data_IF_620580619894
#
_entry.id   IF_620580619894
#
_cell.length_a   1.000
_cell.length_b   1.000
_cell.length_c   1.000
_cell.angle_alpha   90.00
_cell.angle_beta   90.00
_cell.angle_gamma   90.00
#
_symmetry.space_group_name_H-M   'P 1'
#
loop_
_entity.id
_entity.type
_entity.pdbx_description
1 polymer ?
#
# COMPACT_ATOMS: atom_id res chain seq x y z
N UNK A 1 -18.58 10.91 0.75
CA UNK A 1 -18.96 9.46 1.32
C UNK A 1 -18.34 8.55 0.64
N UNK A 2 -17.31 7.67 0.73
CA UNK A 2 -16.75 6.84 -0.29
C UNK A 2 -17.40 5.25 -0.43
N UNK A 3 -17.57 4.94 -1.49
CA UNK A 3 -17.83 3.56 -2.34
C UNK A 3 -16.82 2.81 -2.98
N UNK A 4 -16.77 1.46 -3.32
CA UNK A 4 -16.02 0.71 -3.74
C UNK A 4 -15.32 1.55 -5.29
N UNK A 5 -16.19 1.65 -5.82
CA UNK A 5 -15.94 2.71 -7.07
C UNK A 5 -15.06 3.64 -6.79
N UNK A 6 -14.74 4.41 -5.67
CA UNK A 6 -13.47 5.39 -5.42
C UNK A 6 -12.46 4.95 -4.92
N UNK A 7 -12.78 2.96 -5.11
CA UNK A 7 -10.93 2.78 -4.71
C UNK A 7 -10.00 2.46 -5.72
N UNK A 8 -8.93 2.68 -6.18
CA UNK A 8 -8.17 2.42 -7.20
C UNK A 8 -7.14 1.47 -6.17
N UNK A 9 -7.35 -0.32 -6.88
CA UNK A 9 -5.86 -0.77 -6.18
C UNK A 9 -4.82 -0.74 -7.20
N UNK A 10 -3.48 -0.49 -6.78
CA UNK A 10 -2.68 -0.95 -7.78
C UNK A 10 -2.04 -2.30 -7.13
N UNK A 11 -1.70 -3.31 -7.53
CA UNK A 11 -1.34 -4.45 -6.80
C UNK A 11 0.54 -4.70 -7.59
N UNK A 12 1.61 -4.60 -6.66
CA UNK A 12 2.69 -4.77 -7.22
C UNK A 12 3.55 -5.79 -7.01
N UNK A 13 3.73 -6.17 -8.34
CA UNK A 13 4.26 -7.82 -9.02
C UNK A 13 5.56 -7.68 -9.54
N UNK A 14 6.40 -8.98 -8.88
CA UNK A 14 7.66 -8.73 -9.23
C UNK A 14 8.00 -10.09 -9.84
N UNK A 15 9.42 -10.07 -9.81
CA UNK A 15 9.86 -11.84 -10.45
C UNK A 15 9.62 -12.74 -8.83
N UNK A 16 9.41 -13.77 -9.34
CA UNK A 16 8.87 -14.76 -8.65
C UNK A 16 7.25 -15.00 -7.78
N UNK A 17 6.99 -13.62 -7.91
CA UNK A 17 5.56 -13.40 -7.34
C UNK A 17 4.37 -13.26 -8.43
N UNK A 18 4.54 -13.44 -9.50
CA UNK A 18 3.80 -13.11 -10.52
C UNK A 18 2.43 -14.25 -10.37
N UNK A 19 2.71 -15.50 -9.81
CA UNK A 19 1.25 -16.43 -9.56
C UNK A 19 0.82 -16.27 -9.05
N UNK A 20 1.12 -15.53 -7.80
CA UNK A 20 0.31 -15.14 -6.66
C UNK A 20 -0.76 -13.40 -6.63
N UNK A 21 0.52 -12.76 -7.62
CA UNK A 21 -0.30 -11.75 -7.99
C UNK A 21 -1.56 -11.50 -8.62
N UNK A 22 -1.83 -12.66 -10.04
CA UNK A 22 -2.44 -12.88 -11.30
C UNK A 22 -3.78 -13.29 -9.48
N UNK A 23 -3.83 -14.43 -8.88
CA UNK A 23 -4.49 -15.07 -7.93
C UNK A 23 -5.01 -13.83 -7.08
N UNK A 24 -4.51 -12.70 -6.65
CA UNK A 24 -5.07 -11.54 -5.83
C UNK A 24 -5.88 -10.94 -6.88
N UNK A 25 -5.50 -10.39 -8.16
CA UNK A 25 -5.90 -9.76 -9.20
C UNK A 25 -7.18 -10.63 -9.04
N UNK A 26 -7.30 -11.63 -9.67
CA UNK A 26 -8.94 -12.50 -9.67
C UNK A 26 -9.90 -12.54 -8.98
N UNK A 27 -9.50 -12.64 -7.70
CA UNK A 27 -9.74 -12.60 -6.14
C UNK A 27 -10.62 -10.65 -6.18
N UNK A 28 -9.83 -9.67 -6.76
CA UNK A 28 -9.63 -8.50 -6.25
C UNK A 28 -11.13 -7.73 -7.36
N UNK A 29 -10.42 -7.79 -8.72
CA UNK A 29 -11.24 -7.08 -9.44
C UNK A 29 -12.38 -7.24 -9.89
N UNK A 30 -12.98 -8.67 -9.26
CA UNK A 30 -14.57 -9.13 -9.45
C UNK A 30 -15.73 -7.72 -8.68
N UNK A 31 -14.31 -7.30 -7.15
CA UNK A 31 -14.70 -6.92 -6.38
C UNK A 31 -14.41 -4.64 -6.37
N UNK A 32 -13.51 -5.12 -6.88
CA UNK A 32 -13.00 -3.24 -6.96
C UNK A 32 -13.10 -3.55 -8.75
N UNK A 33 -13.42 -2.83 -9.13
CA UNK A 33 -13.14 -2.78 -11.12
C UNK A 33 -11.85 -2.01 -11.38
N UNK A 34 -11.50 -0.64 -10.54
CA UNK A 34 -10.32 -0.27 -10.71
C UNK A 34 -9.27 -0.71 -10.22
N UNK A 35 -8.57 -2.10 -10.34
CA UNK A 35 -7.62 -2.83 -10.64
C UNK A 35 -6.76 -3.03 -11.05
N UNK A 36 -5.47 -2.69 -10.69
CA UNK A 36 -4.25 -2.68 -11.89
C UNK A 36 -3.23 -2.78 -11.24
N UNK A 37 -2.22 -4.26 -12.06
CA UNK A 37 -0.88 -4.67 -11.84
C UNK A 37 0.25 -3.84 -12.14
N UNK A 38 0.66 -3.28 -11.16
CA UNK A 38 2.33 -3.21 -11.58
C UNK A 38 3.35 -4.14 -11.96
N UNK A 39 3.25 -4.22 -12.93
CA UNK A 39 4.54 -5.47 -13.33
C UNK A 39 5.54 -5.10 -13.28
N UNK A 40 6.69 -5.47 -12.66
CA UNK A 40 8.07 -5.33 -12.68
C UNK A 40 8.82 -6.81 -12.88
N UNK A 41 8.37 -7.55 -13.84
CA UNK A 41 8.46 -9.13 -14.27
C UNK A 41 8.67 -8.78 -15.53
N UNK A 42 9.82 -8.19 -16.27
CA UNK A 42 10.28 -8.34 -17.70
C UNK A 42 10.06 -9.78 -18.34
N UNK A 43 10.39 -10.42 -17.78
CA UNK A 43 10.24 -12.36 -18.22
C UNK A 43 8.54 -12.82 -18.26
N UNK A 44 7.71 -12.26 -18.27
CA UNK A 44 6.63 -12.27 -17.73
C UNK A 44 5.82 -11.37 -18.52
N UNK A 45 4.96 -11.75 -19.64
CA UNK A 45 4.23 -10.34 -19.78
C UNK A 45 2.62 -11.02 -19.79
N UNK A 46 1.96 -9.95 -19.19
CA UNK A 46 0.59 -10.16 -18.81
C UNK A 46 -0.56 -10.27 -20.06
N UNK A 47 -1.41 -11.09 -19.48
CA UNK A 47 -2.54 -11.12 -20.68
C UNK A 47 -3.23 -9.44 -20.85
N UNK A 48 -3.23 -8.94 -22.19
CA UNK A 48 -4.00 -7.77 -22.42
C UNK A 48 -5.01 -7.01 -22.46
N UNK A 49 -6.21 -8.64 -21.53
CA UNK A 49 -7.14 -7.88 -20.68
C UNK A 49 -6.95 -8.01 -19.32
N UNK A 50 -5.84 -7.75 -18.88
CA UNK A 50 -5.31 -7.67 -17.25
C UNK A 50 -4.94 -5.84 -17.35
N UNK A 51 -5.78 -5.16 -16.83
CA UNK A 51 -5.32 -3.77 -16.78
C UNK A 51 -3.87 -3.65 -16.00
N UNK A 52 -2.86 -3.35 -16.66
CA UNK A 52 -1.30 -3.35 -16.30
C UNK A 52 -0.39 -2.65 -16.49
N UNK A 53 0.36 -2.06 -15.65
CA UNK A 53 1.44 -0.84 -16.04
C UNK A 53 3.05 -1.97 -16.19
N UNK A 54 2.88 -1.90 -17.19
CA UNK A 54 4.58 -2.65 -17.92
C UNK A 54 5.69 -1.93 -17.06
N UNK A 55 6.62 -2.53 -15.99
CA UNK A 55 7.83 -2.06 -15.52
C UNK A 55 9.10 -3.16 -15.80
N UNK A 56 10.52 -2.56 -15.86
CA UNK A 56 11.64 -3.40 -15.55
C UNK A 56 11.92 -3.71 -14.46
N UNK A 57 12.62 -4.74 -14.66
CA UNK A 57 13.00 -5.16 -13.36
C UNK A 57 14.21 -4.59 -11.76
N UNK A 58 14.46 -3.66 -12.81
CA UNK A 58 15.14 -2.41 -11.51
C UNK A 58 14.22 -1.67 -10.73
N UNK A 59 12.95 -1.54 -11.07
CA UNK A 59 11.81 -1.07 -10.21
C UNK A 59 11.36 -1.88 -9.20
N UNK A 60 11.73 -1.48 -7.90
CA UNK A 60 11.35 -2.10 -6.44
C UNK A 60 10.27 -1.11 -6.35
N UNK A 61 9.48 -1.61 -4.75
CA UNK A 61 8.46 -0.97 -4.42
C UNK A 61 8.45 0.39 -4.49
N UNK A 62 9.75 1.40 -4.00
CA UNK A 62 9.31 2.83 -3.94
C UNK A 62 9.01 3.25 -5.42
N UNK A 63 9.58 2.58 -6.77
CA UNK A 63 9.80 3.07 -7.78
C UNK A 63 8.05 2.72 -7.98
N UNK A 64 7.77 1.56 -7.94
CA UNK A 64 6.47 1.28 -7.83
C UNK A 64 5.18 1.80 -7.30
N UNK A 65 5.58 2.07 -6.67
CA UNK A 65 4.74 3.07 -5.55
C UNK A 65 4.66 4.92 -5.78
N UNK A 66 5.82 5.03 -6.67
CA UNK A 66 6.13 6.22 -7.29
C UNK A 66 4.43 6.22 -8.85
N UNK A 67 4.61 4.95 -9.27
CA UNK A 67 4.03 5.14 -10.65
C UNK A 67 2.49 5.06 -9.87
N UNK A 68 2.32 4.17 -8.71
CA UNK A 68 0.75 4.05 -8.55
C UNK A 68 0.05 5.10 -8.22
N UNK A 69 1.23 6.32 -7.40
CA UNK A 69 0.69 7.49 -6.45
C UNK A 69 0.33 8.55 -8.17
N UNK A 70 1.31 8.22 -8.83
CA UNK A 70 1.12 9.26 -9.95
C UNK A 70 -0.02 8.92 -10.58
N UNK A 71 -0.52 7.97 -10.77
CA UNK A 71 -1.40 7.48 -11.93
C UNK A 71 -2.73 7.49 -11.09
N UNK A 72 -3.04 7.59 -9.39
CA UNK A 72 -4.07 7.84 -8.88
C UNK A 72 -5.06 9.23 -9.40
N UNK A 73 -6.32 8.93 -8.98
CA UNK A 73 -7.04 9.69 -9.22
C UNK A 73 -7.35 11.07 -8.43
N UNK A 74 -7.96 12.36 -8.36
CA UNK A 74 -7.62 13.17 -7.30
C UNK A 74 -8.73 13.51 -6.29
N UNK A 75 -9.07 12.00 -5.92
CA UNK A 75 -10.51 11.54 -4.67
C UNK A 75 -10.87 10.49 -5.03
N UNK A 76 -9.98 9.21 -5.49
CA UNK A 76 -9.88 8.28 -4.50
C UNK A 76 -8.83 7.48 -3.70
N UNK A 77 -9.59 6.67 -2.93
CA UNK A 77 -8.60 5.95 -1.74
C UNK A 77 -7.55 4.99 -2.89
N UNK A 78 -6.35 5.11 -2.62
CA UNK A 78 -5.49 4.64 -3.17
C UNK A 78 -5.80 2.92 -2.70
N UNK A 79 -5.64 1.94 -3.16
CA UNK A 79 -5.10 0.68 -2.03
C UNK A 79 -3.74 -0.29 -2.80
N UNK A 80 -2.78 -0.48 -1.81
CA UNK A 80 -1.78 -1.20 -2.49
C UNK A 80 -1.28 -2.36 -2.02
N UNK A 81 -1.54 -3.50 -2.43
CA UNK A 81 -1.43 -5.11 -1.78
C UNK A 81 0.21 -5.04 -2.74
N UNK A 82 1.06 -5.87 -2.37
CA UNK A 82 2.06 -6.87 -2.38
C UNK A 82 2.02 -7.83 -2.70
N UNK A 83 2.69 -8.05 -3.91
CA UNK A 83 2.43 -9.59 -4.60
C UNK A 83 2.63 -10.92 -4.21
N UNK A 84 3.40 -10.95 -3.05
CA UNK A 84 3.66 -11.78 -2.34
C UNK A 84 2.67 -11.98 -1.12
N UNK A 85 2.04 -11.07 -0.50
CA UNK A 85 0.64 -10.86 0.50
C UNK A 85 -0.31 -12.20 -0.06
N UNK A 86 -0.05 -12.63 1.36
CA UNK A 86 -0.88 -13.80 2.22
C UNK A 86 -2.60 -13.20 2.50
N UNK A 87 -3.51 -13.55 1.91
CA UNK A 87 -5.12 -12.68 2.76
C UNK A 87 -5.65 -14.37 2.59
N UNK A 88 -6.08 -14.32 3.75
CA UNK A 88 -7.03 -15.59 3.96
C UNK A 88 -8.59 -14.80 4.48
N UNK A 89 -8.82 -14.21 4.74
CA UNK A 89 -9.88 -13.20 4.88
C UNK A 89 -10.74 -12.91 3.35
N UNK A 90 -11.95 -12.38 3.15
CA UNK A 90 -12.77 -12.60 2.41
C UNK A 90 -12.71 -11.02 1.71
N UNK A 91 -11.87 -10.55 0.44
CA UNK A 91 -11.57 -9.49 -0.21
C UNK A 91 -12.68 -8.24 -0.06
N UNK A 92 -13.97 -9.12 0.06
CA UNK A 92 -15.49 -8.22 0.02
C UNK A 92 -15.43 -7.49 1.46
N UNK A 93 -15.32 -7.60 2.53
CA UNK A 93 -15.68 -7.74 4.05
C UNK A 93 -14.02 -6.92 3.93
N UNK A 94 -13.08 -7.08 3.58
CA UNK A 94 -11.81 -6.34 3.81
C UNK A 94 -11.92 -4.45 3.19
N UNK A 95 -12.66 -4.91 2.01
CA UNK A 95 -12.79 -2.92 1.62
C UNK A 95 -14.30 -2.61 2.10
N UNK A 96 -14.87 -3.70 2.79
CA UNK A 96 -16.31 -2.66 3.45
C UNK A 96 -15.91 -2.45 4.41
N UNK A 97 -14.84 -2.78 5.62
CA UNK A 97 -14.50 -2.36 6.81
C UNK A 97 -13.66 -1.14 6.56
N UNK A 98 -12.92 -1.07 5.27
CA UNK A 98 -12.07 -0.05 4.78
C UNK A 98 -12.69 0.94 4.54
N UNK A 99 -13.96 1.27 3.70
CA UNK A 99 -14.63 1.87 2.96
C UNK A 99 -15.59 2.62 4.48
N UNK A 100 -16.58 1.77 5.28
CA UNK A 100 -16.76 1.98 6.91
C UNK A 100 -15.93 2.85 7.69
N UNK A 101 -14.66 2.86 7.38
CA UNK A 101 -13.45 3.20 8.32
C UNK A 101 -13.30 4.58 7.87
N UNK A 102 -13.31 4.79 6.64
CA UNK A 102 -12.80 6.32 6.21
C UNK A 102 -14.20 7.16 6.12
N UNK A 103 -15.47 6.66 5.84
CA UNK A 103 -16.70 7.43 6.15
C UNK A 103 -16.87 7.76 7.26
N UNK A 104 -16.54 7.01 8.83
CA UNK A 104 -16.97 7.35 9.53
C UNK A 104 -16.31 7.76 10.82
N UNK A 105 -14.69 7.56 10.07
CA UNK A 105 -13.47 8.50 10.87
C UNK A 105 -12.58 9.44 10.40
N UNK A 106 -11.59 10.39 10.94
CA UNK A 106 -11.00 11.00 10.27
C UNK A 106 -9.36 9.83 9.78
N UNK A 107 -9.84 9.03 8.72
CA UNK A 107 -8.72 8.22 8.65
C UNK A 107 -7.67 8.45 7.32
N UNK A 108 -6.64 8.49 7.55
CA UNK A 108 -5.45 9.15 6.64
C UNK A 108 -4.48 7.92 5.88
N UNK A 109 -4.65 6.55 6.54
CA UNK A 109 -4.08 5.51 6.73
C UNK A 109 -4.94 4.20 7.11
N UNK A 110 -5.25 3.34 6.30
CA UNK A 110 -5.80 2.15 6.77
C UNK A 110 -5.14 0.56 6.48
N UNK A 111 -4.73 -0.54 7.28
CA UNK A 111 -4.43 -1.19 6.63
C UNK A 111 -4.88 -2.62 7.77
N UNK A 112 -5.02 -3.71 6.97
CA UNK A 112 -5.31 -5.04 7.88
C UNK A 112 -4.05 -5.25 8.74
N UNK A 113 -3.62 -6.03 9.53
CA UNK A 113 -3.19 -6.56 10.74
C UNK A 113 -1.40 -7.30 9.96
N UNK A 114 -0.80 -6.92 9.02
CA UNK A 114 0.61 -7.66 9.17
C UNK A 114 1.06 -8.52 10.22
N UNK A 115 1.42 -10.00 10.05
CA UNK A 115 1.38 -10.64 11.31
C UNK A 115 3.55 -10.62 11.00
N UNK A 116 3.86 -10.36 9.91
CA UNK A 116 5.60 -9.73 10.44
C UNK A 116 5.84 -8.56 10.71
N UNK A 117 4.95 -7.88 10.48
CA UNK A 117 5.48 -6.41 11.03
C UNK A 117 5.83 -6.22 12.45
N UNK A 118 7.03 -5.73 13.05
CA UNK A 118 7.38 -4.82 14.20
C UNK A 118 6.37 -3.99 14.64
N UNK A 119 5.93 -2.99 13.72
CA UNK A 119 4.51 -2.42 14.75
C UNK A 119 2.72 -3.00 14.96
N UNK A 120 3.51 -3.66 15.83
CA UNK A 120 2.35 -4.32 16.40
C UNK A 120 1.98 -3.80 17.46
N UNK A 121 2.02 -2.52 17.88
CA UNK A 121 1.76 -1.73 19.26
C UNK A 121 0.58 -0.67 19.26
N UNK A 122 -1.00 -0.90 19.29
CA UNK A 122 -2.27 -0.81 19.49
C UNK A 122 -2.13 0.64 20.25
N UNK A 123 -2.66 1.54 19.99
CA UNK A 123 -2.69 2.59 21.09
C UNK A 123 -3.76 3.15 21.23
N UNK A 124 -4.53 3.69 20.72
CA UNK A 124 -6.20 3.89 21.09
C UNK A 124 -7.13 3.04 20.13
N UNK A 125 -8.04 2.13 21.34
CA UNK A 125 -9.10 1.72 20.41
C UNK A 125 -10.25 2.37 19.57
N UNK A 126 -10.37 2.56 18.68
CA UNK A 126 -11.45 3.45 17.92
C UNK A 126 -12.73 2.87 17.84
N UNK A 127 -12.59 1.59 17.22
CA UNK A 127 -14.15 0.82 17.02
C UNK A 127 -13.96 -0.58 16.72
N UNK A 128 -14.70 -1.77 16.98
CA UNK A 128 -14.58 -2.94 16.89
C UNK A 128 -13.45 -3.45 16.71
N UNK A 129 -12.50 -4.26 15.76
CA UNK A 129 -11.32 -4.56 15.94
C UNK A 129 -10.23 -3.11 15.40
N UNK A 130 -10.25 -2.48 15.41
CA UNK A 130 -9.87 -1.09 14.56
C UNK A 130 -8.94 -0.33 15.72
N UNK A 131 -7.93 -0.22 16.15
CA UNK A 131 -7.00 0.71 16.75
C UNK A 131 -6.05 1.35 15.71
N UNK A 132 -5.81 2.87 16.23
CA UNK A 132 -4.74 3.68 15.85
C UNK A 132 -3.04 3.08 16.34
N UNK A 133 -2.39 3.28 15.34
CA UNK A 133 -1.26 2.43 15.63
C UNK A 133 -0.17 4.17 15.28
N UNK A 134 0.86 3.95 15.79
CA UNK A 134 2.04 5.04 15.34
C UNK A 134 2.71 5.19 13.83
N UNK A 135 2.38 3.74 13.45
CA UNK A 135 3.13 3.53 11.95
C UNK A 135 2.51 2.10 11.41
N UNK A 136 2.20 1.28 10.12
CA UNK A 136 2.33 0.46 9.84
C UNK A 136 3.01 -0.21 9.05
N UNK A 137 2.85 -1.42 8.14
CA UNK A 137 4.04 -1.96 7.20
C UNK A 137 2.83 -1.27 6.24
N UNK A 138 3.13 -1.12 4.66
CA UNK A 138 3.08 -1.06 3.48
C UNK A 138 2.67 -2.07 2.26
N UNK A 139 2.45 -2.68 2.66
CA UNK A 139 2.44 -4.50 2.09
C UNK A 139 0.98 -4.56 1.56
N UNK A 140 0.26 -3.92 2.70
CA UNK A 140 -1.33 -4.01 2.28
C UNK A 140 -1.78 -3.34 3.00
N UNK A 141 -2.49 -1.86 2.35
CA UNK A 141 -2.95 -0.55 3.46
C UNK A 141 -3.81 0.04 2.12
N UNK A 142 -4.77 1.33 2.96
CA UNK A 142 -5.15 1.87 2.19
C UNK A 142 -4.89 3.36 2.60
N UNK A 143 -4.82 4.62 1.28
CA UNK A 143 -4.28 5.96 1.88
C UNK A 143 -5.82 6.94 1.04
N UNK A 144 -5.69 7.86 2.11
CA UNK A 144 -6.78 8.90 1.82
C UNK A 144 -6.19 9.43 0.82
N UNK A 145 -7.36 10.66 -0.10
CA UNK A 145 -7.12 11.24 -1.26
C UNK A 145 -6.75 12.68 -1.13
N UNK A 146 -6.65 12.99 0.13
CA UNK A 146 -5.75 13.94 0.78
C UNK A 146 -4.77 14.03 1.22
N UNK A 147 -4.45 13.18 1.32
CA UNK A 147 -2.88 12.54 1.90
C UNK A 147 -2.38 12.32 0.55
N UNK A 148 -2.43 11.50 -0.28
CA UNK A 148 -1.90 11.31 -1.67
C UNK A 148 -2.00 12.24 -2.56
N UNK A 149 -3.10 13.84 -2.36
CA UNK A 149 -2.30 14.64 -2.94
C UNK A 149 -1.71 15.36 -2.44
N UNK A 150 -0.43 15.17 -1.14
CA UNK A 150 0.93 15.71 -0.68
C UNK A 150 1.74 14.89 -1.69
N UNK A 151 1.18 13.57 -1.25
CA UNK A 151 2.62 12.96 -1.28
C UNK A 151 2.99 12.54 -2.98
N UNK A 152 1.82 12.91 -4.25
CA UNK A 152 2.06 13.63 -5.34
C UNK A 152 3.17 13.83 -5.85
N UNK A 153 3.55 14.82 -5.29
CA UNK A 153 4.75 16.17 -5.36
C UNK A 153 5.93 15.59 -5.00
N UNK A 154 6.05 14.48 -4.34
CA UNK A 154 7.70 13.68 -3.86
C UNK A 154 7.97 13.53 -4.71
N UNK A 155 9.61 13.28 -4.86
CA UNK A 155 10.31 12.69 -5.93
C UNK A 155 10.70 11.86 -4.38
N UNK A 156 10.53 10.48 -4.99
CA UNK A 156 10.38 8.62 -5.25
C UNK A 156 11.52 8.10 -5.66
N UNK A 157 11.99 9.18 -6.12
CA UNK A 157 13.16 8.48 -7.08
C UNK A 157 14.49 8.35 -6.16
N UNK A 158 14.68 8.92 -5.17
CA UNK A 158 15.60 8.98 -4.19
C UNK A 158 15.23 8.04 -3.25
N UNK A 159 14.10 7.18 -3.55
CA UNK A 159 14.04 5.74 -2.31
C UNK A 159 13.19 4.65 -3.29
N UNK A 160 14.32 4.43 -4.19
CA UNK A 160 13.87 3.03 -5.04
C UNK A 160 13.34 1.68 -4.59
N UNK A 161 14.01 1.50 -3.50
CA UNK A 161 13.29 0.44 -2.62
C UNK A 161 12.18 0.29 -2.08
N UNK A 162 11.96 2.14 -1.75
CA UNK A 162 10.59 2.35 -0.76
C UNK A 162 10.71 1.85 0.50
N UNK A 163 11.68 2.15 1.63
CA UNK A 163 11.81 2.23 2.70
C UNK A 163 11.66 3.77 3.67
N UNK A 164 10.72 3.83 4.37
CA UNK A 164 10.14 5.37 4.72
C UNK A 164 9.09 5.75 3.92
N UNK A 165 8.57 5.04 3.12
CA UNK A 165 7.29 5.27 2.65
C UNK A 165 6.15 5.39 3.22
N UNK A 166 5.79 4.32 4.07
CA UNK A 166 5.14 4.46 5.22
C UNK A 166 4.68 5.33 6.48
N UNK A 167 6.46 5.85 6.88
CA UNK A 167 6.35 7.23 7.45
C UNK A 167 6.48 8.36 7.03
N UNK A 168 6.62 8.78 5.99
CA UNK A 168 6.28 9.45 5.60
C UNK A 168 5.06 10.04 5.44
N UNK A 169 4.20 8.94 4.71
CA UNK A 169 2.89 8.66 4.26
C UNK A 169 1.95 9.25 5.58
N UNK A 170 2.14 8.39 6.82
CA UNK A 170 1.77 8.82 7.83
C UNK A 170 2.33 10.84 8.85
N UNK A 171 3.16 10.60 8.26
CA UNK A 171 3.78 11.91 8.47
C UNK A 171 2.84 12.64 8.07
N UNK A 172 2.27 12.91 7.08
CA UNK A 172 1.14 13.62 5.83
C UNK A 172 -0.25 13.35 6.37
N UNK A 173 -0.39 12.16 6.63
CA UNK A 173 -2.08 11.76 7.29
C UNK A 173 -2.02 12.69 8.89
N UNK A 174 -0.74 12.72 9.50
CA UNK A 174 -0.85 13.64 11.05
C UNK A 174 -0.90 14.82 10.52
N UNK A 175 -0.03 15.86 9.56
CA UNK A 175 -0.64 16.89 9.39
C UNK A 175 -2.01 17.78 9.16
N UNK A 176 -2.44 16.64 8.73
CA UNK A 176 -3.80 16.82 8.07
C UNK A 176 -5.03 16.62 9.69
N UNK A 177 -4.23 16.21 10.40
CA UNK A 177 -5.21 15.83 11.96
C UNK A 177 -5.92 14.36 11.35
N UNK A 178 -5.40 13.30 10.56
CA UNK A 178 -5.78 12.04 9.70
C UNK A 178 -5.59 10.61 10.95
N UNK A 179 -6.12 10.24 11.35
CA UNK A 179 -5.22 9.00 11.83
C UNK A 179 -4.64 7.69 11.15
N UNK A 180 -3.70 6.98 11.73
CA UNK A 180 -3.22 5.83 11.09
C UNK A 180 -4.15 4.91 12.03
N UNK A 181 -4.77 4.24 11.30
CA UNK A 181 -5.07 2.37 12.09
C UNK A 181 -4.96 1.52 11.61
N UNK A 182 -4.90 0.13 12.28
CA UNK A 182 -4.90 -0.87 11.79
C UNK A 182 -6.33 -1.69 12.28
N UNK A 183 -7.04 -2.74 11.18
CA UNK A 183 -7.53 -3.19 12.02
C UNK A 183 -7.44 -4.51 11.74
N UNK A 184 -7.23 -5.32 13.24
CA UNK A 184 -6.92 -6.45 13.89
C UNK A 184 -7.64 -7.87 14.11
N UNK A 185 -8.67 -7.14 13.68
CA UNK A 185 -9.66 -8.63 12.97
C UNK A 185 -9.66 -9.31 11.68
N UNK A 186 -8.45 -8.69 10.85
CA UNK A 186 -7.69 -8.92 9.15
C UNK A 186 -6.41 -9.18 9.78
N UNK A 187 -6.03 -10.06 9.76
CA UNK A 187 -4.46 -10.77 9.10
C UNK A 187 -4.15 -10.79 7.83
N UNK A 188 -3.00 -10.44 7.44
CA UNK A 188 -2.58 -10.82 6.36
C UNK A 188 -0.63 -11.57 6.38
N UNK A 189 -0.28 -12.23 5.55
CA UNK A 189 1.25 -12.60 5.94
C UNK A 189 1.77 -12.46 4.28
N UNK A 190 3.41 -13.12 4.26
CA UNK A 190 3.48 -12.90 2.75
C UNK A 190 4.63 -13.85 2.41
N UNK A 191 4.67 -14.79 1.62
CA UNK A 191 5.56 -15.75 0.78
C UNK A 191 6.63 -15.99 1.05
N UNK A 192 7.29 -14.35 0.44
CA UNK A 192 8.70 -14.51 0.83
C UNK A 192 9.10 -13.52 1.84
N UNK A 193 10.21 -13.94 2.33
CA UNK A 193 11.10 -13.24 3.61
C UNK A 193 12.60 -12.51 3.40
N UNK A 194 12.51 -12.68 2.31
CA UNK A 194 13.60 -11.96 1.41
C UNK A 194 13.69 -10.57 0.61
N UNK A 195 14.40 -9.53 0.80
CA UNK A 195 14.23 -8.81 -0.38
C UNK A 195 15.77 -9.00 -1.35
N UNK A 196 15.48 -8.89 -2.38
CA UNK A 196 16.03 -9.64 -3.75
C UNK A 196 16.72 -7.72 -3.98
N UNK A 197 17.94 -6.95 -2.73
CA UNK A 197 18.81 -5.96 -3.03
C UNK A 197 19.31 -6.03 -1.52
N UNK A 198 20.02 -5.18 -1.45
CA UNK A 198 21.46 -4.89 -0.45
C UNK A 198 20.36 -4.01 0.70
N UNK A 199 20.32 -4.09 1.73
CA UNK A 199 19.40 -3.89 2.80
C UNK A 199 19.75 -2.18 2.69
N UNK A 200 21.47 -2.42 3.53
CA UNK A 200 22.28 -0.86 3.68
C UNK A 200 22.16 -0.13 2.65
N UNK A 201 22.16 -0.31 1.67
CA UNK A 201 21.95 0.33 0.38
C UNK A 201 20.15 1.07 0.18
N UNK A 202 19.20 0.17 0.64
CA UNK A 202 18.10 0.38 1.11
C UNK A 202 17.55 1.43 2.53
N UNK A 203 18.84 1.48 3.33
CA UNK A 203 18.95 2.47 4.67
C UNK A 203 19.38 3.44 4.17
N UNK A 204 20.32 3.66 3.44
CA UNK A 204 20.73 4.90 2.98
C UNK A 204 19.81 5.63 1.96
N UNK A 205 18.98 4.66 1.80
CA UNK A 205 17.74 5.62 0.37
C UNK A 205 16.74 6.36 1.33
N UNK A 206 16.77 5.43 2.39
CA UNK A 206 15.21 5.65 3.61
C UNK A 206 15.95 7.16 3.85
N UNK A 207 17.25 7.29 4.89
CA UNK A 207 17.89 8.13 5.42
C UNK A 207 17.89 9.35 4.69
N UNK A 208 18.20 9.20 3.33
CA UNK A 208 17.82 10.33 2.35
C UNK A 208 16.54 11.05 1.93
N UNK A 209 15.53 10.28 1.74
CA UNK A 209 13.97 10.43 1.76
C UNK A 209 13.67 11.48 2.83
N UNK A 210 13.84 10.89 3.87
CA UNK A 210 13.81 11.18 5.61
C UNK A 210 14.49 12.59 5.94
N UNK A 211 15.21 12.40 5.26
CA UNK A 211 16.12 13.69 5.33
C UNK A 211 15.62 14.92 4.61
N UNK A 212 14.90 14.42 3.50
CA UNK A 212 14.45 15.05 2.75
C UNK A 212 12.68 15.87 3.26
N UNK A 213 12.22 15.08 3.24
CA UNK A 213 10.57 14.90 3.76
C UNK A 213 10.04 15.33 5.55
N UNK A 214 10.93 14.61 6.29
CA UNK A 214 10.98 14.31 7.48
C UNK A 214 11.50 15.43 8.79
N UNK A 215 12.03 16.25 7.83
CA UNK A 215 12.53 17.66 8.92
C UNK A 215 11.43 18.19 9.93
N UNK A 216 12.18 18.18 10.67
CA UNK A 216 10.97 18.70 12.10
C UNK A 216 11.03 20.18 12.30
#
# INVERSE_FOLDING_TARGET
MFTKEDICVFLFNWKKVTQNSLRLYEKIRPIIKNTTIVNCDESCILDPTISHIQLDDSHYYGSQYNHAIKHMNKNALLCVIVGDNIVDNDFNAIFENALTAFNTLPIGVFSPRDKRTMHQQKCLHIQNDIFTVNTTDCGFWFIHPLVISALKNMDYSISKYGWGIDTITIKEANKMNLLCVTDFSIETDQVDHSCGYDTAEAEQHMHVLNSEYLRL
#
